data_IF_252389377425
#
_entry.id   IF_252389377425
#
_cell.length_a   1.000
_cell.length_b   1.000
_cell.length_c   1.000
_cell.angle_alpha   90.00
_cell.angle_beta   90.00
_cell.angle_gamma   90.00
#
_symmetry.space_group_name_H-M   'P 1'
#
loop_
_entity.id
_entity.type
_entity.pdbx_description
1 polymer ?
#
# COMPACT_ATOMS: atom_id res chain seq x y z
N UNK A 1 1.76 -0.38 -3.33
CA UNK A 1 2.98 -0.42 -2.33
C UNK A 1 2.41 -1.55 -1.68
N UNK A 2 1.27 -2.26 -1.58
CA UNK A 2 0.31 -3.02 -1.18
C UNK A 2 1.15 -4.61 -1.62
N UNK A 3 2.00 -4.64 -3.01
CA UNK A 3 2.51 -5.61 -3.32
C UNK A 3 4.10 -5.50 -2.45
N UNK A 4 4.73 -4.07 -2.68
CA UNK A 4 5.88 -4.24 -1.95
C UNK A 4 5.70 -4.36 -0.51
N UNK A 5 4.73 -4.05 -0.24
CA UNK A 5 4.34 -4.77 1.66
C UNK A 5 4.60 -6.04 1.47
N UNK A 6 3.99 -6.75 0.79
CA UNK A 6 3.81 -8.30 0.54
C UNK A 6 5.10 -8.94 0.47
N UNK A 7 6.55 -7.99 -0.37
CA UNK A 7 8.14 -8.47 -0.11
C UNK A 7 8.22 -8.80 1.16
N UNK A 8 7.45 -7.50 2.27
CA UNK A 8 8.58 -7.87 3.76
C UNK A 8 8.57 -9.21 4.13
N UNK A 9 7.91 -10.30 3.64
CA UNK A 9 7.96 -11.64 4.23
C UNK A 9 9.55 -12.27 3.44
N UNK A 10 10.26 -11.58 2.63
CA UNK A 10 11.26 -12.04 2.18
C UNK A 10 12.76 -10.87 2.39
N UNK A 11 12.54 -9.84 2.57
CA UNK A 11 12.98 -8.97 2.20
C UNK A 11 12.90 -7.51 3.46
N UNK A 12 13.55 -6.58 3.91
CA UNK A 12 13.73 -5.48 4.80
C UNK A 12 13.05 -4.49 3.84
N UNK A 13 12.40 -3.38 4.15
CA UNK A 13 12.50 -2.27 4.03
C UNK A 13 13.33 -1.28 3.26
N UNK A 14 14.74 -1.19 3.58
CA UNK A 14 15.98 -0.70 3.05
C UNK A 14 15.95 -1.45 2.20
N UNK A 15 16.01 -2.71 1.75
CA UNK A 15 16.08 -3.24 0.56
C UNK A 15 14.99 -3.28 -0.37
N UNK A 16 14.10 -3.43 -0.11
CA UNK A 16 12.45 -2.81 -0.98
C UNK A 16 13.02 -1.49 -1.75
N UNK A 17 13.25 -0.77 -0.73
CA UNK A 17 13.87 0.90 -1.24
C UNK A 17 14.53 0.87 -1.92
N UNK A 18 15.63 0.31 -1.79
CA UNK A 18 16.80 0.01 -2.94
C UNK A 18 16.63 -0.58 -4.44
N UNK A 19 15.85 -1.46 -4.03
CA UNK A 19 15.29 -2.48 -5.48
C UNK A 19 13.89 -1.69 -5.88
N UNK A 20 13.68 -0.91 -5.45
CA UNK A 20 12.12 -0.09 -5.56
C UNK A 20 12.48 -0.10 -7.54
N UNK A 21 13.09 0.76 -8.63
CA UNK A 21 13.58 0.82 -9.47
C UNK A 21 13.50 -0.27 -10.13
N UNK A 22 13.71 -1.46 -9.96
CA UNK A 22 13.59 -2.65 -10.12
C UNK A 22 12.74 -3.65 -10.46
N UNK A 23 11.75 -3.55 -9.18
CA UNK A 23 10.32 -4.07 -9.05
C UNK A 23 9.29 -3.25 -10.22
N UNK A 24 9.64 -1.89 -10.06
CA UNK A 24 9.06 -0.88 -11.34
C UNK A 24 8.63 -1.68 -12.75
N UNK A 25 9.87 -1.65 -12.75
CA UNK A 25 10.58 -2.47 -14.20
C UNK A 25 10.05 -3.46 -14.44
N UNK A 26 10.13 -4.55 -13.32
CA UNK A 26 9.68 -6.01 -13.57
C UNK A 26 8.06 -6.10 -13.67
N UNK A 27 7.57 -5.43 -13.23
CA UNK A 27 5.88 -5.65 -12.78
C UNK A 27 5.43 -4.04 -13.43
N UNK A 28 5.95 -3.55 -14.37
CA UNK A 28 5.74 -2.49 -15.45
C UNK A 28 5.07 -1.10 -14.08
N UNK A 29 5.79 -0.78 -13.47
CA UNK A 29 5.44 0.65 -12.50
C UNK A 29 4.00 -0.07 -11.86
N UNK A 30 3.47 -1.36 -11.42
CA UNK A 30 2.40 -2.25 -11.00
C UNK A 30 1.05 -2.12 -11.63
N UNK A 31 0.72 -1.65 -12.71
CA UNK A 31 -0.29 -1.55 -13.23
C UNK A 31 -0.90 -2.75 -13.47
N UNK A 32 -1.92 -2.51 -12.92
CA UNK A 32 -2.57 -4.34 -12.72
C UNK A 32 -2.93 -4.90 -13.69
N UNK A 33 -3.26 -4.30 -14.38
CA UNK A 33 -3.87 -5.16 -16.20
C UNK A 33 -2.41 -5.11 -16.81
N UNK A 34 -1.35 -4.63 -16.76
CA UNK A 34 -0.28 -4.74 -17.43
C UNK A 34 0.17 -6.57 -16.85
N UNK A 35 0.28 -5.63 -15.59
CA UNK A 35 0.95 -7.18 -14.76
C UNK A 35 0.19 -8.65 -14.41
N UNK A 36 -1.39 -8.27 -15.06
CA UNK A 36 -1.88 -10.07 -15.68
C UNK A 36 -1.81 -10.75 -16.83
N UNK A 37 -1.32 -9.41 -17.35
CA UNK A 37 -0.56 -10.06 -19.19
C UNK A 37 0.83 -10.65 -18.97
N UNK A 38 1.36 -10.67 -17.95
CA UNK A 38 2.84 -11.19 -17.64
C UNK A 38 2.44 -12.39 -17.30
N UNK A 39 3.41 -13.35 -18.23
CA UNK A 39 3.49 -14.97 -18.07
C UNK A 39 3.87 -15.14 -17.01
N UNK A 40 3.41 -15.98 -16.14
CA UNK A 40 4.07 -16.41 -15.20
C UNK A 40 5.10 -17.40 -15.30
N UNK A 41 5.60 -17.94 -15.92
CA UNK A 41 6.46 -19.01 -16.28
C UNK A 41 7.51 -18.05 -16.90
N UNK A 42 7.80 -17.31 -17.73
CA UNK A 42 8.27 -15.90 -18.02
C UNK A 42 8.97 -15.10 -16.50
N UNK A 43 7.93 -14.97 -15.87
CA UNK A 43 8.98 -14.46 -14.92
C UNK A 43 9.54 -15.11 -13.81
N UNK A 44 8.93 -16.18 -13.70
CA UNK A 44 9.40 -16.88 -12.61
C UNK A 44 10.81 -17.69 -13.30
N UNK A 45 11.48 -17.50 -14.65
CA UNK A 45 11.98 -18.25 -15.11
C UNK A 45 13.67 -17.86 -14.57
N UNK A 46 14.05 -19.04 -14.07
CA UNK A 46 15.81 -18.64 -13.66
C UNK A 46 17.00 -17.91 -14.39
N UNK A 47 17.43 -16.62 -13.73
CA UNK A 47 18.05 -15.52 -14.94
C UNK A 47 17.34 -14.80 -14.88
N UNK A 48 16.17 -14.27 -14.68
CA UNK A 48 15.28 -13.10 -15.08
C UNK A 48 15.41 -12.21 -13.70
N UNK A 49 14.95 -10.98 -14.38
CA UNK A 49 15.72 -9.46 -12.94
C UNK A 49 14.54 -10.16 -12.14
N UNK A 50 13.48 -10.65 -12.13
CA UNK A 50 12.57 -11.26 -11.17
C UNK A 50 12.46 -12.29 -10.12
N UNK A 51 13.71 -13.38 -10.73
CA UNK A 51 14.27 -14.00 -10.10
C UNK A 51 15.17 -13.70 -8.73
N UNK A 52 15.84 -12.34 -9.37
CA UNK A 52 16.57 -11.79 -8.37
C UNK A 52 16.08 -10.62 -7.63
N UNK A 53 14.83 -10.40 -7.55
CA UNK A 53 14.31 -9.60 -6.39
C UNK A 53 13.64 -11.10 -5.34
N UNK A 54 12.71 -11.33 -6.20
CA UNK A 54 12.07 -12.69 -4.74
C UNK A 54 11.89 -14.31 -5.36
N UNK A 55 11.56 -15.14 -4.39
CA UNK A 55 11.10 -16.22 -5.02
C UNK A 55 9.80 -16.25 -5.48
N UNK A 56 9.59 -17.05 -6.66
CA UNK A 56 8.70 -17.38 -7.47
C UNK A 56 7.37 -17.66 -6.59
N UNK A 57 7.27 -18.11 -5.75
CA UNK A 57 5.96 -18.21 -5.16
C UNK A 57 5.23 -16.57 -4.78
N UNK A 58 6.29 -16.03 -4.57
CA UNK A 58 6.40 -14.40 -4.23
C UNK A 58 5.78 -13.52 -5.19
N UNK A 59 7.00 -13.79 -6.55
CA UNK A 59 6.58 -13.25 -7.80
C UNK A 59 4.61 -13.48 -8.47
N UNK A 60 3.97 -15.21 -7.98
CA UNK A 60 2.80 -15.11 -8.41
C UNK A 60 1.75 -14.41 -7.19
N UNK A 61 2.80 -14.30 -6.06
CA UNK A 61 1.66 -13.51 -5.32
C UNK A 61 1.00 -11.89 -5.43
N UNK A 62 2.20 -11.71 -6.06
CA UNK A 62 2.54 -10.28 -6.95
C UNK A 62 1.11 -9.78 -7.75
N UNK A 63 0.87 -11.05 -9.07
CA UNK A 63 0.08 -11.14 -10.22
C UNK A 63 -1.51 -11.75 -9.47
N UNK A 64 -1.65 -12.07 -7.89
CA UNK A 64 -2.70 -12.37 -7.54
C UNK A 64 -3.17 -11.44 -6.85
N UNK A 65 -2.25 -10.50 -6.47
CA UNK A 65 -2.93 -9.10 -5.61
C UNK A 65 -3.46 -8.16 -7.09
N UNK A 66 -2.89 -8.10 -7.85
CA UNK A 66 -3.15 -7.61 -9.52
C UNK A 66 -4.54 -7.80 -10.21
N UNK A 67 -5.02 -9.28 -9.83
CA UNK A 67 -5.76 -9.91 -10.28
C UNK A 67 -7.25 -9.71 -9.33
N UNK A 68 -6.70 -9.90 -8.27
CA UNK A 68 -8.00 -8.75 -7.17
C UNK A 68 -8.06 -7.42 -6.70
N UNK A 69 -6.91 -6.46 -7.09
CA UNK A 69 -7.24 -5.12 -7.46
C UNK A 69 -8.15 -5.00 -8.59
N UNK A 70 -7.75 -5.70 -9.27
CA UNK A 70 -9.21 -5.44 -11.15
C UNK A 70 -10.66 -6.00 -10.46
N UNK A 71 -10.56 -7.38 -9.93
CA UNK A 71 -11.88 -7.76 -9.27
C UNK A 71 -12.45 -6.56 -8.52
N UNK A 72 -11.75 -6.36 -7.57
CA UNK A 72 -12.11 -4.80 -6.41
C UNK A 72 -12.34 -3.16 -7.88
N UNK A 73 -11.84 -3.23 -8.16
CA UNK A 73 -11.88 -1.98 -9.01
C UNK A 73 -13.30 -2.14 -10.20
N UNK A 74 -13.29 -3.58 -10.83
CA UNK A 74 -14.77 -3.69 -10.99
C UNK A 74 -15.91 -3.74 -10.40
N UNK A 75 -15.91 -4.42 -8.98
CA UNK A 75 -17.20 -4.51 -7.95
C UNK A 75 -17.40 -3.27 -7.33
N UNK A 76 -16.39 -2.01 -7.27
CA UNK A 76 -16.21 -1.05 -6.38
C UNK A 76 -15.58 0.15 -7.02
N UNK A 77 -15.39 0.51 -8.36
CA UNK A 77 -15.00 1.61 -8.99
C UNK A 77 -13.84 1.69 -8.78
N UNK A 78 -13.23 1.62 -6.98
CA UNK A 78 -11.51 1.64 -7.13
C UNK A 78 -11.12 1.36 -5.84
N UNK A 79 -10.13 0.49 -6.30
CA UNK A 79 -9.44 0.23 -4.87
C UNK A 79 -8.63 1.05 -4.03
N UNK A 80 -8.54 2.65 -4.14
CA UNK A 80 -8.13 3.25 -2.99
C UNK A 80 -9.21 3.43 -2.26
N UNK A 81 -10.89 4.14 -2.76
CA UNK A 81 -11.80 4.28 -2.03
C UNK A 81 -12.43 3.13 -1.19
N UNK A 82 -11.86 1.76 -2.49
CA UNK A 82 -12.07 0.76 -1.11
C UNK A 82 -11.53 0.71 0.35
N UNK A 83 -9.89 0.87 0.04
CA UNK A 83 -9.10 1.06 1.10
C UNK A 83 -9.55 1.76 1.98
N UNK A 84 -9.78 3.04 1.81
CA UNK A 84 -9.87 3.83 2.51
C UNK A 84 -10.94 3.65 3.57
N UNK A 85 -12.28 3.53 2.85
CA UNK A 85 -13.51 2.93 3.44
C UNK A 85 -13.27 2.40 4.98
N UNK A 86 -12.20 1.22 5.18
CA UNK A 86 -11.87 0.99 6.66
C UNK A 86 -11.55 2.14 7.21
N UNK A 87 -11.23 2.99 7.29
CA UNK A 87 -10.61 4.25 8.12
C UNK A 87 -11.05 5.39 7.94
N UNK A 88 -12.81 5.13 8.02
CA UNK A 88 -14.29 6.25 7.06
C UNK A 88 -13.44 7.43 6.40
N UNK A 89 -12.51 7.26 5.45
CA UNK A 89 -11.46 8.32 4.62
C UNK A 89 -10.91 9.39 5.77
N UNK A 90 -10.52 9.03 6.77
CA UNK A 90 -9.50 10.04 7.79
C UNK A 90 -8.26 8.91 7.93
N UNK A 91 -7.37 9.85 7.95
CA UNK A 91 -5.92 8.82 8.90
C UNK A 91 -6.01 8.92 10.14
N UNK A 92 -6.14 7.44 10.71
CA UNK A 92 -5.96 6.80 12.19
C UNK A 92 -4.43 7.77 12.55
N UNK A 93 -4.73 8.62 13.65
CA UNK A 93 -3.22 9.48 14.40
C UNK A 93 -3.53 8.72 15.98
N UNK A 94 -1.82 7.73 15.55
CA UNK A 94 -1.22 7.07 16.72
C UNK A 94 -0.12 7.97 17.38
N UNK A 95 0.25 7.91 18.52
CA UNK A 95 0.04 8.90 19.38
C UNK A 95 1.49 8.48 20.48
N UNK A 96 2.32 7.29 19.43
CA UNK A 96 3.33 6.64 20.45
C UNK A 96 4.22 7.76 20.16
N UNK A 97 4.53 7.94 21.79
CA UNK A 97 5.90 8.16 22.61
C UNK A 97 7.45 7.52 22.00
N UNK A 98 7.62 6.15 21.90
CA UNK A 98 8.09 5.21 21.90
C UNK A 98 8.47 4.43 20.89
N UNK A 99 9.44 4.03 19.93
CA UNK A 99 9.11 3.01 18.79
C UNK A 99 8.57 1.54 19.69
N UNK A 100 9.25 1.42 20.73
CA UNK A 100 8.72 -0.19 21.14
C UNK A 100 7.19 -0.24 21.88
N UNK A 101 6.45 0.78 21.61
CA UNK A 101 4.83 0.84 21.37
C UNK A 101 4.25 0.74 20.02
N UNK A 102 4.79 0.93 19.01
CA UNK A 102 4.05 0.43 17.89
C UNK A 102 4.32 -0.79 17.58
N UNK A 103 2.71 -1.98 17.48
CA UNK A 103 2.82 -2.93 17.48
C UNK A 103 2.79 -3.21 15.88
N UNK A 104 3.08 -5.02 16.29
CA UNK A 104 3.59 -5.22 14.56
C UNK A 104 1.52 -5.29 13.72
N UNK A 105 0.99 -5.45 14.38
CA UNK A 105 -0.24 -5.27 13.77
C UNK A 105 -1.10 -4.93 14.79
N UNK A 106 -2.43 -4.30 14.52
CA UNK A 106 -3.59 -4.02 15.27
C UNK A 106 -4.64 -4.53 15.26
N UNK A 107 -6.10 -4.83 15.77
CA UNK A 107 -7.15 -5.32 15.29
C UNK A 107 -7.76 -4.55 14.44
N UNK A 108 -7.55 -3.52 14.13
CA UNK A 108 -8.11 -3.11 12.71
C UNK A 108 -7.12 -3.55 11.91
N UNK A 109 -6.32 -4.02 11.33
CA UNK A 109 -5.37 -4.70 10.26
C UNK A 109 -5.63 -6.10 10.64
N UNK A 110 -6.15 -6.43 11.43
CA UNK A 110 -6.77 -7.95 11.45
C UNK A 110 -8.12 -7.64 10.88
N UNK A 111 -8.79 -7.19 10.77
CA UNK A 111 -10.23 -6.96 10.56
C UNK A 111 -9.62 -6.27 8.95
N UNK A 112 -9.30 -5.85 8.59
CA UNK A 112 -8.90 -5.66 7.04
C UNK A 112 -8.21 -6.67 6.12
N UNK A 113 -7.01 -7.23 6.43
CA UNK A 113 -6.60 -8.41 6.29
C UNK A 113 -7.44 -10.12 5.88
N UNK A 114 -8.66 -10.01 6.97
CA UNK A 114 -10.13 -11.09 6.87
C UNK A 114 -10.65 -10.64 5.98
N UNK A 115 -11.32 -9.46 5.56
CA UNK A 115 -11.81 -8.83 4.47
C UNK A 115 -11.19 -9.17 3.47
N UNK A 116 -10.15 -8.87 2.77
CA UNK A 116 -8.96 -8.87 1.99
C UNK A 116 -8.86 -10.76 1.40
N UNK A 117 -8.50 -11.57 3.10
CA UNK A 117 -8.17 -12.66 2.53
C UNK A 117 -10.14 -13.21 1.90
N UNK A 118 -10.98 -13.40 2.25
CA UNK A 118 -12.12 -13.00 1.76
C UNK A 118 -12.42 -13.02 0.22
N UNK A 119 -11.65 -11.45 -0.23
CA UNK A 119 -11.53 -11.68 -1.76
C UNK A 119 -10.37 -11.82 -2.55
N UNK A 120 -10.11 -13.10 -1.35
CA UNK A 120 -8.97 -13.90 -2.75
C UNK A 120 -7.98 -13.08 -2.49
N UNK A 121 -7.15 -12.25 -1.60
CA UNK A 121 -5.90 -11.61 -1.85
C UNK A 121 -4.82 -12.55 -0.53
N UNK A 122 -3.93 -13.17 -1.20
CA UNK A 122 -3.22 -13.68 0.24
C UNK A 122 -2.44 -13.03 0.97
N UNK A 123 -2.66 -11.88 2.05
CA UNK A 123 -2.34 -10.79 2.96
C UNK A 123 -2.41 -11.16 4.07
N UNK A 124 -0.89 -11.35 5.14
CA UNK A 124 -1.35 -11.83 6.55
C UNK A 124 -1.69 -10.36 7.32
N UNK A 125 -2.38 -9.64 8.58
CA UNK A 125 -2.36 -9.03 9.17
C UNK A 125 -0.91 -7.53 9.41
N UNK A 126 -0.06 -8.37 9.67
CA UNK A 126 1.80 -7.64 9.75
C UNK A 126 2.03 -7.31 8.22
N UNK A 127 1.62 -7.41 7.42
CA UNK A 127 1.70 -7.16 5.72
C UNK A 127 0.64 -6.21 5.70
N UNK A 128 -0.59 -6.06 6.24
CA UNK A 128 -1.86 -4.96 6.24
C UNK A 128 -1.52 -3.97 7.11
N UNK A 129 -0.76 -3.98 8.30
CA UNK A 129 -0.35 -3.21 9.18
C UNK A 129 0.59 -1.72 8.49
N UNK A 130 1.58 -2.79 7.79
CA UNK A 130 2.28 -2.35 7.48
C UNK A 130 2.30 -1.26 5.95
N UNK A 131 1.31 -2.04 4.75
CA UNK A 131 0.42 -1.20 4.02
C UNK A 131 -0.11 -0.46 4.51
N UNK A 132 -0.85 -0.31 5.55
CA UNK A 132 -1.61 1.14 5.90
C UNK A 132 -0.83 2.37 6.42
N UNK A 133 0.58 1.74 6.58
CA UNK A 133 0.92 2.36 7.28
C UNK A 133 2.00 3.42 6.13
N UNK A 134 2.47 3.40 5.47
CA UNK A 134 2.96 3.59 4.32
C UNK A 134 2.18 4.00 3.14
N UNK A 135 0.81 3.82 3.12
CA UNK A 135 -0.31 4.52 2.20
C UNK A 135 -0.75 5.29 2.61
N UNK A 136 -0.17 5.98 4.36
CA UNK A 136 -0.72 7.61 4.89
C UNK A 136 -2.51 6.93 5.69
N UNK A 137 -2.88 5.88 5.61
CA UNK A 137 -3.49 5.48 6.30
C UNK A 137 -3.93 5.23 7.69
N UNK A 138 -2.61 5.22 8.39
CA UNK A 138 -2.46 5.55 10.04
C UNK A 138 -0.88 6.34 9.85
N UNK A 139 -1.33 7.38 10.46
CA UNK A 139 0.17 8.14 10.69
C UNK A 139 0.68 7.61 12.12
N UNK A 140 1.66 6.96 12.14
CA UNK A 140 2.62 5.68 13.52
C UNK A 140 3.62 6.86 13.41
N UNK A 141 4.03 8.04 12.40
CA UNK A 141 4.93 8.79 13.13
C UNK A 141 4.91 8.79 15.00
N UNK A 142 6.43 9.25 15.49
CA UNK A 142 6.27 9.33 17.05
C UNK A 142 5.93 10.49 17.26
N UNK A 143 5.32 11.16 18.47
CA UNK A 143 4.91 12.26 18.87
C UNK A 143 6.49 13.09 18.71
N UNK A 144 7.08 12.79 18.51
CA UNK A 144 8.46 13.22 18.58
C UNK A 144 8.79 13.58 17.18
N UNK A 145 8.78 12.97 16.11
CA UNK A 145 8.89 13.37 15.03
C UNK A 145 8.49 14.27 14.44
N UNK A 146 9.83 15.21 13.81
CA UNK A 146 9.57 16.26 13.21
C UNK A 146 7.93 16.03 11.88
N UNK A 147 7.87 15.25 11.47
CA UNK A 147 6.57 15.16 10.80
C UNK A 147 5.38 14.84 10.90
N UNK A 148 5.17 14.39 12.35
CA UNK A 148 4.55 13.83 12.99
C UNK A 148 2.90 14.49 12.59
N UNK A 149 3.13 16.38 12.78
CA UNK A 149 2.20 16.91 12.44
C UNK A 149 2.01 17.73 10.80
N UNK A 150 3.24 17.80 10.14
CA UNK A 150 2.73 17.50 8.60
C UNK A 150 1.63 16.57 8.25
N UNK A 151 2.00 15.51 8.68
CA UNK A 151 1.23 14.35 8.57
C UNK A 151 -0.27 14.14 8.78
N UNK A 152 -0.74 14.96 9.86
CA UNK A 152 -1.20 15.31 10.61
C UNK A 152 -2.56 16.20 9.67
N UNK A 153 -1.71 17.34 9.14
CA UNK A 153 -2.65 18.17 8.22
C UNK A 153 -2.83 18.16 6.93
N UNK A 154 -2.21 17.74 6.38
CA UNK A 154 -2.35 16.99 5.09
C UNK A 154 -3.78 16.93 4.39
N UNK A 155 -4.52 16.55 5.44
CA UNK A 155 -6.34 16.27 5.10
C UNK A 155 -7.09 17.60 4.95
N UNK A 156 -6.68 18.93 5.27
CA UNK A 156 -7.60 20.12 4.94
C UNK A 156 -7.01 20.52 4.03
N UNK A 157 -6.80 20.12 3.12
CA UNK A 157 -6.02 20.73 1.88
C UNK A 157 -6.81 20.25 0.41
N UNK A 158 -7.91 20.02 0.54
CA UNK A 158 -9.14 19.92 -0.63
C UNK A 158 -10.06 21.26 -0.16
N UNK A 159 -10.00 22.36 -0.49
CA UNK A 159 -10.77 23.09 -0.56
C UNK A 159 -10.47 25.19 0.35
N UNK A 160 -9.86 25.11 -0.21
CA UNK A 160 -9.31 26.94 -0.68
C UNK A 160 -9.48 27.52 -2.05
N UNK A 161 -10.21 27.42 -3.09
CA UNK A 161 -10.15 28.42 -4.00
C UNK A 161 -10.58 29.19 -3.59
N UNK A 162 -9.66 30.50 -3.52
CA UNK A 162 -9.91 31.69 -3.07
C UNK A 162 -10.81 32.10 -3.94
N UNK A 163 -11.94 32.61 -4.18
CA UNK A 163 -12.81 33.27 -5.10
C UNK A 163 -12.00 34.87 -5.10
N UNK A 164 -11.55 35.08 -6.40
CA UNK A 164 -11.38 36.17 -6.83
C UNK A 164 -12.41 37.11 -6.55
N UNK A 165 -12.66 37.87 -6.12
CA UNK A 165 -13.38 39.28 -6.52
C UNK A 165 -13.38 39.48 -7.68
N UNK A 166 -14.60 39.51 -8.15
CA UNK A 166 -15.39 40.28 -9.47
C UNK A 166 -16.24 40.76 -8.80
N UNK A 167 -16.45 41.83 -7.81
CA UNK A 167 -17.48 42.73 -8.00
C UNK A 167 -16.55 44.03 -8.56
N UNK A 168 -17.09 45.01 -9.73
CA UNK A 168 -17.33 46.09 -9.97
C UNK A 168 -16.54 47.34 -9.33
N UNK A 169 -15.79 48.19 -10.48
CA UNK A 169 -16.03 49.25 -11.38
C UNK A 169 -15.19 49.38 -12.21
#
# INVERSE_FOLDING_TARGET
LLSLSGALVELTWPVILHKRCMFREVFSDFDPIVVLKLNDKKIASSGSLASFLLLELKLQGIIEIARQVCKVIDELGSFKKYIWSFVNHKPIVSQFRYPRRVPVKTPKTEFISKDLLRRGFSVGPTVIYSFVQVAGLTNDHLTTCFRFQDCISGDLGVGKVEKTKLEDV
#
